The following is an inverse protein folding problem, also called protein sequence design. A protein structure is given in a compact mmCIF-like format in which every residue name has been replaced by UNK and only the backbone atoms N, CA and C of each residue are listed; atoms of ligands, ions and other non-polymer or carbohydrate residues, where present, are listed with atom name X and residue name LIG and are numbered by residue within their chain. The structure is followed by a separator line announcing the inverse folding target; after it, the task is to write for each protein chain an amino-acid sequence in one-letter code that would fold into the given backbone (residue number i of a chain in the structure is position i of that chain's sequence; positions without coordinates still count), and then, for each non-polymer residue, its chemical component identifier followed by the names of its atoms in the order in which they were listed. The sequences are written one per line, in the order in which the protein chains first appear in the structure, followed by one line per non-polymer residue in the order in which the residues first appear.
data_IF_806872799019
#
_entry.id   IF_806872799019
#
_cell.length_a   1.000
_cell.length_b   1.000
_cell.length_c   1.000
_cell.angle_alpha   90.00
_cell.angle_beta   90.00
_cell.angle_gamma   90.00
#
_symmetry.space_group_name_H-M   'P 1'
#
loop_
_entity.id
_entity.type
_entity.pdbx_description
1 polymer ?
#
# COMPACT_ATOMS: atom_id res chain seq x y z
N UNK A 1 -48.74 6.25 -65.37
CA UNK A 1 -50.04 7.08 -65.00
C UNK A 1 -49.92 6.84 -63.56
N UNK A 2 -50.11 8.25 -62.79
CA UNK A 2 -50.01 8.32 -61.09
C UNK A 2 -48.94 8.60 -60.06
N UNK A 3 -48.66 9.21 -59.95
CA UNK A 3 -48.84 10.65 -58.68
C UNK A 3 -48.95 9.88 -57.10
N UNK A 4 -48.40 10.89 -56.34
CA UNK A 4 -47.87 11.82 -55.64
C UNK A 4 -47.46 11.66 -54.41
N UNK A 5 -46.91 11.78 -54.03
CA UNK A 5 -46.57 12.82 -52.42
C UNK A 5 -47.44 12.31 -50.78
N UNK A 6 -46.59 12.42 -49.95
CA UNK A 6 -46.64 13.06 -48.97
C UNK A 6 -46.44 12.35 -47.57
N UNK A 7 -45.97 11.88 -46.21
CA UNK A 7 -45.60 12.70 -45.18
C UNK A 7 -46.47 12.66 -44.48
N UNK A 8 -47.01 12.94 -43.06
CA UNK A 8 -45.60 12.94 -41.71
C UNK A 8 -45.51 12.16 -40.17
N UNK A 9 -44.73 11.82 -39.98
CA UNK A 9 -44.03 12.35 -38.76
C UNK A 9 -44.89 11.07 -37.42
N UNK A 10 -44.01 10.61 -37.01
CA UNK A 10 -43.83 10.06 -35.23
C UNK A 10 -42.70 9.52 -34.96
N UNK A 11 -41.35 10.24 -34.76
CA UNK A 11 -40.84 10.19 -33.47
C UNK A 11 -41.19 8.99 -32.25
N UNK A 12 -39.75 8.84 -32.26
CA UNK A 12 -39.86 7.73 -30.58
C UNK A 12 -38.24 7.24 -30.45
N UNK A 13 -37.51 8.45 -29.97
CA UNK A 13 -36.54 8.98 -29.39
C UNK A 13 -36.55 7.61 -27.20
N UNK A 14 -36.04 6.73 -27.91
CA UNK A 14 -35.38 5.69 -26.62
C UNK A 14 -34.40 6.20 -25.88
N UNK A 15 -33.83 6.80 -25.55
CA UNK A 15 -32.71 6.94 -24.79
C UNK A 15 -33.18 5.92 -23.67
N UNK A 16 -32.90 4.93 -23.70
CA UNK A 16 -32.96 4.32 -21.93
C UNK A 16 -31.84 5.13 -21.07
N UNK A 17 -31.96 6.74 -20.57
CA UNK A 17 -31.27 7.05 -19.57
C UNK A 17 -30.96 5.88 -18.41
N UNK A 18 -30.06 5.30 -18.26
CA UNK A 18 -29.98 4.05 -16.91
C UNK A 18 -29.22 5.04 -15.72
N UNK A 19 -29.98 5.77 -15.38
CA UNK A 19 -29.97 6.21 -13.83
C UNK A 19 -29.16 5.06 -13.21
N UNK A 20 -28.48 5.11 -13.09
CA UNK A 20 -26.58 4.79 -12.48
C UNK A 20 -26.80 4.87 -11.31
N UNK A 21 -27.71 5.23 -9.77
CA UNK A 21 -27.28 5.76 -8.27
C UNK A 21 -26.05 5.31 -8.11
N UNK A 22 -24.82 5.99 -8.78
CA UNK A 22 -23.49 6.24 -8.30
C UNK A 22 -23.70 6.50 -6.47
N UNK A 23 -23.63 5.84 -6.14
CA UNK A 23 -23.60 5.81 -4.23
C UNK A 23 -22.75 6.36 -4.27
N UNK A 24 -22.22 8.10 -4.19
CA UNK A 24 -20.99 8.44 -3.96
C UNK A 24 -20.30 8.17 -2.74
N UNK A 25 -19.74 6.73 -2.34
CA UNK A 25 -18.97 6.43 -1.51
C UNK A 25 -17.82 7.82 -1.19
N UNK A 26 -18.05 8.34 -0.23
CA UNK A 26 -17.03 9.57 -0.18
C UNK A 26 -15.98 8.43 0.55
N UNK A 27 -14.92 8.69 -0.13
CA UNK A 27 -13.60 8.24 0.14
C UNK A 27 -13.52 8.14 1.92
N UNK A 28 -13.47 6.83 2.21
CA UNK A 28 -13.05 7.20 4.11
C UNK A 28 -11.91 8.30 4.32
N UNK A 29 -12.02 8.76 5.20
CA UNK A 29 -11.08 10.03 5.82
C UNK A 29 -9.37 9.45 5.36
N UNK A 30 -8.72 10.61 4.58
CA UNK A 30 -7.11 10.24 4.93
C UNK A 30 -6.67 9.93 5.91
N UNK A 31 -6.20 9.09 6.92
CA UNK A 31 -5.58 8.88 7.78
C UNK A 31 -3.89 9.79 7.31
N UNK A 32 -3.91 10.70 8.09
CA UNK A 32 -2.61 11.31 8.57
C UNK A 32 -1.73 10.07 9.40
N UNK A 33 -0.54 10.04 8.65
CA UNK A 33 0.73 8.85 9.47
C UNK A 33 0.62 9.61 10.86
N UNK A 34 0.44 8.70 12.09
CA UNK A 34 0.53 9.48 13.10
C UNK A 34 2.07 9.13 13.70
N UNK A 35 2.85 10.25 14.68
CA UNK A 35 4.03 9.71 14.98
C UNK A 35 4.16 8.58 15.59
N UNK A 36 2.95 7.58 16.56
CA UNK A 36 2.78 6.52 16.50
C UNK A 36 3.32 5.37 15.60
N UNK A 37 2.67 5.76 14.71
CA UNK A 37 2.93 4.72 13.17
C UNK A 37 4.83 4.44 12.93
N UNK A 38 5.44 6.00 12.82
CA UNK A 38 6.79 6.02 12.53
C UNK A 38 7.58 4.84 14.08
N UNK A 39 6.76 5.45 15.41
CA UNK A 39 7.61 4.70 15.90
C UNK A 39 7.56 3.17 16.51
N UNK A 40 6.24 3.02 15.71
CA UNK A 40 6.06 1.70 15.98
C UNK A 40 6.96 0.79 14.53
N UNK A 41 6.79 1.46 13.38
CA UNK A 41 8.03 0.96 12.13
C UNK A 41 9.34 0.64 12.13
N UNK A 42 9.71 2.02 13.07
CA UNK A 42 10.80 2.39 13.78
C UNK A 42 11.53 1.39 14.72
N UNK A 43 10.60 0.90 15.42
CA UNK A 43 11.29 -0.66 16.55
C UNK A 43 10.71 -1.57 16.01
N UNK A 44 10.00 -1.73 15.19
CA UNK A 44 9.89 -3.05 14.19
C UNK A 44 10.95 -3.79 13.72
N UNK A 45 10.93 -2.47 12.80
CA UNK A 45 12.45 -2.57 11.68
C UNK A 45 13.54 -2.92 11.67
N UNK A 46 14.08 -1.56 12.98
CA UNK A 46 15.15 -1.94 13.80
C UNK A 46 15.35 -3.29 14.54
N UNK A 47 14.72 -4.11 15.31
CA UNK A 47 14.44 -5.03 16.00
C UNK A 47 14.84 -6.30 15.17
N UNK A 48 13.91 -6.27 14.06
CA UNK A 48 13.87 -7.28 13.51
C UNK A 48 15.09 -7.40 12.61
N UNK A 49 15.86 -6.20 11.86
CA UNK A 49 17.36 -6.64 11.26
C UNK A 49 18.02 -6.36 12.10
N UNK A 50 17.89 -5.90 13.29
CA UNK A 50 19.15 -6.39 14.08
C UNK A 50 19.10 -8.06 14.28
N UNK A 51 17.95 -9.08 14.64
CA UNK A 51 17.92 -9.98 14.71
C UNK A 51 18.79 -11.25 13.55
N UNK A 52 18.41 -10.68 12.19
CA UNK A 52 18.30 -10.93 11.37
C UNK A 52 19.96 -10.94 10.73
N UNK A 53 20.53 -10.20 10.96
CA UNK A 53 21.59 -9.35 10.88
C UNK A 53 22.64 -10.27 11.69
N UNK A 54 22.32 -10.66 13.28
CA UNK A 54 22.81 -11.09 14.00
C UNK A 54 23.13 -13.03 13.75
N UNK A 55 21.45 -12.99 13.17
CA UNK A 55 21.57 -14.72 13.20
C UNK A 55 22.94 -14.62 11.83
N UNK A 56 22.47 -14.02 10.92
CA UNK A 56 23.27 -14.15 9.21
C UNK A 56 24.71 -14.19 9.61
N UNK A 57 25.31 -13.04 10.21
CA UNK A 57 26.13 -13.27 10.58
C UNK A 57 27.34 -14.11 11.37
N UNK A 58 26.60 -14.61 12.08
CA UNK A 58 26.05 -15.96 13.52
C UNK A 58 26.87 -17.23 12.36
N UNK A 59 25.66 -17.35 11.21
CA UNK A 59 25.82 -18.73 10.37
C UNK A 59 26.88 -18.20 9.46
N UNK A 60 27.70 -17.17 9.28
CA UNK A 60 28.91 -16.76 8.18
C UNK A 60 28.17 -16.45 6.82
N UNK A 61 26.07 -16.08 6.75
CA UNK A 61 25.70 -15.68 5.84
C UNK A 61 25.96 -14.42 5.20
N UNK A 62 25.71 -14.14 3.75
CA UNK A 62 26.46 -12.89 3.53
C UNK A 62 25.62 -11.31 4.02
N UNK A 63 26.13 -10.24 4.08
CA UNK A 63 25.32 -9.05 4.37
C UNK A 63 24.69 -8.88 3.35
N UNK A 64 23.44 -9.28 3.45
CA UNK A 64 21.86 -9.30 1.98
C UNK A 64 20.84 -9.03 2.86
N UNK A 65 20.52 -8.11 3.83
CA UNK A 65 19.88 -7.42 4.44
C UNK A 65 18.19 -6.91 3.41
N UNK A 66 18.75 -6.36 2.06
CA UNK A 66 16.93 -6.49 1.08
C UNK A 66 16.84 -7.73 0.49
N UNK A 67 17.33 -8.74 0.56
CA UNK A 67 17.08 -9.97 0.26
C UNK A 67 16.24 -10.83 1.17
N UNK A 68 15.95 -9.99 2.31
CA UNK A 68 14.97 -10.90 3.37
C UNK A 68 13.91 -11.13 3.31
N UNK A 69 13.08 -12.20 3.98
CA UNK A 69 11.47 -12.13 3.82
C UNK A 69 11.12 -10.88 4.58
N UNK A 70 11.74 -10.87 5.73
CA UNK A 70 11.51 -9.16 6.86
C UNK A 70 11.32 -7.87 6.09
N UNK A 71 12.53 -7.66 5.04
CA UNK A 71 12.39 -6.81 4.53
C UNK A 71 11.45 -6.05 3.14
N UNK A 72 10.70 -7.33 2.31
CA UNK A 72 10.25 -7.57 1.31
C UNK A 72 8.27 -7.23 2.13
N UNK A 73 8.04 -8.37 3.13
CA UNK A 73 6.70 -8.29 3.86
C UNK A 73 6.61 -6.99 4.51
N UNK A 74 7.52 -6.47 5.19
CA UNK A 74 7.23 -5.37 6.46
C UNK A 74 6.35 -5.46 7.42
N UNK A 75 6.22 -6.81 8.31
CA UNK A 75 4.83 -7.49 9.15
C UNK A 75 5.28 -6.10 10.31
N UNK A 76 4.02 -6.01 11.07
CA UNK A 76 3.93 -5.31 12.18
C UNK A 76 2.95 -4.22 11.97
N UNK A 77 2.42 -4.01 10.68
CA UNK A 77 1.90 -2.93 10.52
C UNK A 77 0.32 -3.20 10.98
N UNK A 78 -0.18 -1.49 11.63
CA UNK A 78 -1.27 -1.31 12.41
C UNK A 78 -2.13 -0.73 11.20
N UNK A 79 -3.00 -1.05 10.68
CA UNK A 79 -3.85 0.08 9.58
C UNK A 79 -4.43 1.42 10.76
N UNK A 80 -4.75 0.99 11.99
CA UNK A 80 -5.38 2.19 12.71
C UNK A 80 -4.45 3.52 12.92
N UNK A 81 -2.84 2.90 12.72
CA UNK A 81 -2.30 4.65 12.82
C UNK A 81 -1.93 5.38 11.07
N UNK A 82 -2.39 4.96 10.87
CA UNK A 82 -2.18 5.24 9.24
C UNK A 82 -1.96 4.35 8.15
N UNK A 83 -1.27 5.24 7.55
CA UNK A 83 -1.38 4.47 5.98
C UNK A 83 -0.01 3.50 5.78
N UNK A 84 -0.14 2.80 4.75
CA UNK A 84 1.02 1.67 5.19
C UNK A 84 2.38 1.66 4.31
N UNK A 85 2.33 2.99 3.31
CA UNK A 85 3.67 3.50 2.40
C UNK A 85 4.47 4.02 3.55
N UNK A 86 4.20 5.18 4.02
CA UNK A 86 5.11 5.26 5.04
C UNK A 86 5.62 4.54 6.68
N UNK A 87 4.78 3.36 6.95
CA UNK A 87 4.95 2.44 7.82
C UNK A 87 6.85 1.92 7.51
N UNK A 88 5.60 1.41 5.69
CA UNK A 88 7.14 0.44 4.92
C UNK A 88 7.86 0.89 4.92
N UNK A 89 8.33 2.29 4.86
CA UNK A 89 9.55 3.09 4.18
C UNK A 89 10.03 3.32 5.74
N UNK A 90 9.85 3.92 6.91
CA UNK A 90 10.06 3.72 7.98
C UNK A 90 10.72 2.20 8.42
N UNK A 91 10.05 1.49 8.48
CA UNK A 91 10.71 0.25 8.76
C UNK A 91 11.98 -0.31 8.03
N UNK A 92 11.45 -0.48 6.34
CA UNK A 92 12.67 -0.62 5.81
C UNK A 92 13.90 0.33 6.21
N UNK A 93 13.79 1.68 6.44
CA UNK A 93 14.96 2.28 6.95
C UNK A 93 15.64 1.75 8.00
N UNK A 94 14.88 1.26 9.39
CA UNK A 94 15.25 1.52 10.98
C UNK A 94 15.76 -0.47 10.45
N UNK A 95 14.98 -1.13 9.83
CA UNK A 95 15.52 -2.26 9.60
C UNK A 95 17.20 -2.70 8.35
N UNK A 96 17.41 -1.73 8.08
CA UNK A 96 18.79 -1.39 7.34
C UNK A 96 19.84 -1.52 8.62
N UNK A 97 19.48 -0.42 9.54
CA UNK A 97 20.25 0.45 10.46
C UNK A 97 20.66 -1.09 11.66
N UNK A 98 19.37 -1.62 11.37
CA UNK A 98 19.15 -2.95 12.71
C UNK A 98 20.09 -3.84 12.33
N UNK A 99 19.49 -4.20 11.25
CA UNK A 99 20.87 -5.40 10.20
C UNK A 99 21.99 -5.16 10.23
N UNK A 100 22.45 -3.94 9.88
CA UNK A 100 24.07 -3.48 10.00
C UNK A 100 24.98 -3.64 11.17
N UNK A 101 23.84 -3.10 12.37
CA UNK A 101 24.09 -3.21 13.90
C UNK A 101 24.27 -4.51 14.52
N UNK A 102 23.54 -5.67 13.81
CA UNK A 102 23.25 -6.56 14.59
C UNK A 102 24.42 -8.02 13.48
N UNK A 103 25.01 -7.16 12.13
CA UNK A 103 25.80 -7.68 11.50
C UNK A 103 27.43 -7.60 11.95
N UNK A 104 27.46 -6.63 12.35
CA UNK A 104 29.13 -6.09 12.42
C UNK A 104 29.41 -5.48 13.63
N UNK A 105 28.31 -5.38 14.59
CA UNK A 105 28.49 -4.68 16.21
C UNK A 105 27.79 -5.40 17.18
N UNK A 106 27.63 -6.80 16.86
CA UNK A 106 27.19 -7.72 18.53
C UNK A 106 28.20 -8.18 19.28
#
# INVERSE_FOLDING_TARGET
MKRLLLLPAFASLLLVAGCHDHAYYAPPPAYAPSNALFDLAGRNGFQMGAQDGARDSGSGYRFEPRRTRAYHETPGYDPGLGPFGPYQNAFRNSYLHGYDTGYYHR
#
